data_IF_060335167435
#
_entry.id   IF_060335167435
#
_cell.length_a   1.000
_cell.length_b   1.000
_cell.length_c   1.000
_cell.angle_alpha   90.00
_cell.angle_beta   90.00
_cell.angle_gamma   90.00
#
_symmetry.space_group_name_H-M   'P 1'
#
loop_
_entity.id
_entity.type
_entity.pdbx_description
1 polymer ?
#
# COMPACT_ATOMS: atom_id res chain seq x y z
N UNK A 1 -9.56 18.41 30.04
CA UNK A 1 -7.91 18.12 30.17
C UNK A 1 -7.75 16.84 29.82
N UNK A 2 -8.43 15.75 30.28
CA UNK A 2 -8.42 14.42 30.12
C UNK A 2 -8.36 13.81 28.27
N UNK A 3 -9.70 14.70 27.76
CA UNK A 3 -9.71 14.58 26.64
C UNK A 3 -9.11 14.82 25.74
N UNK A 4 -8.01 15.64 25.60
CA UNK A 4 -6.91 16.25 25.20
C UNK A 4 -5.61 14.73 24.97
N UNK A 5 -5.55 14.77 26.42
CA UNK A 5 -4.07 13.73 26.70
C UNK A 5 -4.80 12.50 26.94
N UNK A 6 -6.30 11.91 26.70
CA UNK A 6 -6.39 10.46 25.94
C UNK A 6 -6.03 10.34 24.51
N UNK A 7 -6.57 12.19 24.04
CA UNK A 7 -6.53 12.06 22.02
C UNK A 7 -4.57 11.47 21.43
N UNK A 8 -4.14 12.22 22.51
CA UNK A 8 -2.37 12.01 22.34
C UNK A 8 -1.65 11.00 22.58
N UNK A 9 -2.34 10.07 23.72
CA UNK A 9 -1.91 8.76 23.88
C UNK A 9 -2.31 8.06 22.82
N UNK A 10 -4.06 8.20 22.37
CA UNK A 10 -4.08 7.68 20.95
C UNK A 10 -3.51 7.34 19.59
N UNK A 11 -3.40 8.93 19.51
CA UNK A 11 -2.28 8.76 18.68
C UNK A 11 -1.28 8.82 18.26
N UNK A 12 -0.09 8.52 19.62
CA UNK A 12 0.70 7.46 19.67
C UNK A 12 0.87 6.48 19.40
N UNK A 13 0.01 5.44 19.98
CA UNK A 13 -0.06 4.12 19.62
C UNK A 13 -1.10 3.83 18.10
N UNK A 14 -1.18 4.77 17.72
CA UNK A 14 -1.87 4.24 16.41
C UNK A 14 -0.50 4.82 15.22
N UNK A 15 0.71 5.84 15.88
CA UNK A 15 1.90 5.37 15.34
C UNK A 15 2.87 4.68 15.36
N UNK A 16 2.65 3.69 16.66
CA UNK A 16 3.46 2.90 17.13
C UNK A 16 2.98 1.37 16.10
N UNK A 17 1.77 1.48 16.17
CA UNK A 17 1.13 0.27 15.51
C UNK A 17 1.60 0.75 14.29
N UNK A 18 1.35 1.87 13.56
CA UNK A 18 1.51 1.58 12.07
C UNK A 18 3.06 1.56 11.64
N UNK A 19 4.30 2.10 12.31
CA UNK A 19 5.23 1.45 12.31
C UNK A 19 6.00 -0.13 12.22
N UNK A 20 5.09 -0.59 13.42
CA UNK A 20 4.99 -2.02 13.32
C UNK A 20 3.66 -3.09 12.10
N UNK A 21 3.67 -2.13 11.14
CA UNK A 21 2.97 -2.39 10.36
C UNK A 21 3.42 -3.95 9.67
N UNK A 22 2.90 -5.32 9.36
CA UNK A 22 3.66 -6.57 9.13
C UNK A 22 4.17 -6.00 7.65
N UNK A 23 3.77 -5.30 6.42
CA UNK A 23 4.41 -4.90 5.39
C UNK A 23 5.89 -4.23 5.19
N UNK A 24 5.98 -3.25 6.23
CA UNK A 24 7.09 -2.75 6.50
C UNK A 24 8.81 -3.51 7.13
N UNK A 25 8.15 -5.11 7.36
CA UNK A 25 9.00 -6.05 7.57
C UNK A 25 9.55 -6.87 6.68
N UNK A 26 8.62 -6.67 5.71
CA UNK A 26 8.70 -7.86 4.25
C UNK A 26 10.01 -6.77 3.19
N UNK A 27 10.52 -8.29 2.74
CA UNK A 27 11.49 -7.37 1.63
C UNK A 27 10.61 -7.08 0.62
N UNK A 28 11.60 -6.17 -0.26
CA UNK A 28 11.29 -5.38 -1.54
C UNK A 28 10.60 -6.23 -2.47
N UNK A 29 11.78 -7.54 -2.63
CA UNK A 29 11.46 -8.49 -3.60
C UNK A 29 9.71 -8.93 -2.90
N UNK A 30 9.40 -9.79 -1.96
CA UNK A 30 8.41 -9.99 -1.18
C UNK A 30 7.14 -9.07 -1.77
N UNK A 31 7.32 -7.82 -1.28
CA UNK A 31 6.42 -6.83 -2.12
C UNK A 31 6.06 -6.88 -3.18
N UNK A 32 6.93 -7.00 -3.63
CA UNK A 32 6.85 -6.57 -5.70
C UNK A 32 5.86 -7.86 -6.24
N UNK A 33 6.06 -9.43 -5.61
CA UNK A 33 5.84 -10.49 -5.72
C UNK A 33 4.14 -10.51 -5.26
N UNK A 34 3.69 -9.95 -3.93
CA UNK A 34 2.37 -9.47 -4.00
C UNK A 34 1.89 -8.57 -4.66
N UNK A 35 2.39 -7.69 -4.68
CA UNK A 35 1.49 -6.57 -5.38
C UNK A 35 1.56 -7.19 -6.96
N UNK A 36 2.04 -7.64 -7.84
CA UNK A 36 1.97 -8.46 -9.11
C UNK A 36 0.93 -9.65 -9.50
N UNK A 37 0.91 -10.45 -8.15
CA UNK A 37 -0.50 -11.23 -8.01
C UNK A 37 -2.02 -10.67 -7.44
N UNK A 38 -1.90 -8.86 -7.25
CA UNK A 38 -3.14 -8.42 -7.07
C UNK A 38 -3.71 -8.02 -8.77
N UNK A 39 -2.73 -8.28 -9.72
CA UNK A 39 -3.29 -8.19 -11.17
C UNK A 39 -4.33 -9.07 -11.26
N UNK A 40 -5.08 -8.91 -12.53
CA UNK A 40 -6.05 -10.07 -12.91
C UNK A 40 -5.72 -10.85 -13.51
N UNK A 41 -6.09 -11.76 -13.68
CA UNK A 41 -5.72 -12.99 -14.35
C UNK A 41 -6.48 -13.23 -16.25
N UNK A 42 -6.93 -11.97 -16.05
CA UNK A 42 -7.41 -11.54 -17.72
C UNK A 42 -6.52 -10.35 -18.37
N UNK A 43 -6.15 -10.33 -19.15
CA UNK A 43 -5.18 -9.18 -19.49
C UNK A 43 -6.35 -8.38 -19.84
N UNK A 44 -7.29 -8.31 -20.01
CA UNK A 44 -8.15 -7.26 -20.79
C UNK A 44 -9.25 -6.53 -20.51
N UNK A 45 -8.12 -6.09 -19.13
CA UNK A 45 -8.92 -4.81 -18.17
C UNK A 45 -9.15 -3.56 -19.03
N UNK A 46 -10.14 -2.84 -19.03
CA UNK A 46 -10.32 -1.86 -19.42
C UNK A 46 -9.91 -0.44 -18.46
N UNK A 47 -9.03 0.30 -18.65
CA UNK A 47 -8.46 0.72 -17.62
C UNK A 47 -9.40 1.70 -16.37
N UNK A 48 -9.28 1.51 -15.14
CA UNK A 48 -10.09 1.94 -14.19
C UNK A 48 -9.02 2.06 -12.87
N UNK A 49 -9.40 3.03 -12.60
CA UNK A 49 -9.37 3.71 -11.11
C UNK A 49 -9.59 2.60 -10.24
N UNK A 50 -9.78 1.35 -10.12
CA UNK A 50 -10.36 0.56 -9.46
C UNK A 50 -8.95 -1.21 -9.46
N UNK A 51 -8.21 -0.55 -10.57
CA UNK A 51 -7.29 -1.80 -11.16
C UNK A 51 -6.23 -1.33 -9.76
N UNK A 52 -5.73 -2.56 -9.58
CA UNK A 52 -4.80 -2.81 -8.53
C UNK A 52 -3.57 -1.73 -8.00
N UNK A 53 -2.66 -1.53 -9.52
CA UNK A 53 -1.64 -0.39 -9.17
C UNK A 53 -2.12 1.14 -9.00
N UNK A 54 -3.46 1.64 -9.42
CA UNK A 54 -4.02 2.82 -8.72
C UNK A 54 -4.92 2.33 -7.21
N UNK A 55 -4.83 2.00 -6.79
CA UNK A 55 -5.44 1.00 -5.50
C UNK A 55 -4.26 0.93 -4.40
N UNK A 56 -3.07 0.35 -5.15
CA UNK A 56 -1.93 0.22 -4.68
C UNK A 56 -1.12 1.77 -4.03
N UNK A 57 -0.88 2.79 -5.00
CA UNK A 57 -0.64 4.02 -4.68
C UNK A 57 -1.15 4.73 -3.71
N UNK A 58 -2.43 4.58 -3.43
CA UNK A 58 -3.57 5.43 -2.48
C UNK A 58 -3.43 5.11 -1.03
N UNK A 59 -2.14 3.76 -0.55
CA UNK A 59 -2.14 3.23 0.56
C UNK A 59 -1.40 4.01 1.66
N UNK A 60 -0.22 4.18 1.22
CA UNK A 60 0.59 5.40 1.90
C UNK A 60 1.49 5.39 0.95
N UNK A 61 2.66 6.57 1.03
CA UNK A 61 3.84 7.16 0.02
C UNK A 61 4.82 5.79 -0.02
N UNK A 62 4.82 4.78 0.66
CA UNK A 62 6.04 4.46 0.70
C UNK A 62 5.43 2.70 -0.68
N UNK A 63 4.16 2.67 -0.25
CA UNK A 63 3.50 1.96 -1.71
C UNK A 63 3.34 2.90 -3.02
N UNK A 64 3.37 3.82 -2.76
CA UNK A 64 3.13 4.63 -4.21
C UNK A 64 4.61 4.51 -4.91
N UNK A 65 5.62 4.56 -4.13
CA UNK A 65 6.86 4.79 -4.93
C UNK A 65 6.91 3.40 -4.97
N UNK A 66 6.75 2.26 -4.57
CA UNK A 66 7.16 1.00 -4.76
C UNK A 66 6.17 -0.10 -6.05
N UNK A 67 4.93 0.70 -5.94
CA UNK A 67 4.33 0.42 -7.14
C UNK A 67 4.53 1.39 -8.29
N UNK A 68 5.24 2.15 -8.22
CA UNK A 68 6.09 2.86 -9.46
C UNK A 68 6.89 2.14 -10.00
N UNK A 69 7.64 1.62 -9.06
CA UNK A 69 9.04 0.90 -9.44
C UNK A 69 8.82 0.13 -9.88
N UNK A 70 7.90 -0.88 -9.92
CA UNK A 70 7.46 -2.26 -10.86
C UNK A 70 6.66 -1.87 -12.32
N UNK A 71 7.81 -1.69 -13.66
CA UNK A 71 6.45 -1.57 -14.36
C UNK A 71 5.87 -2.76 -14.97
N UNK A 72 5.77 -3.98 -14.43
CA UNK A 72 5.18 -5.23 -15.06
C UNK A 72 3.32 -4.34 -14.57
N UNK A 73 3.39 -3.82 -13.60
CA UNK A 73 1.93 -3.19 -12.96
C UNK A 73 1.34 -2.64 -13.67
N UNK A 74 1.96 -1.65 -14.75
CA UNK A 74 1.06 -0.59 -15.97
C UNK A 74 1.09 -1.22 -17.16
N UNK A 75 1.81 -2.31 -17.05
CA UNK A 75 1.69 -3.30 -18.39
C UNK A 75 0.56 -3.92 -19.51
N UNK A 76 -0.92 -3.58 -18.57
CA UNK A 76 -2.35 -3.55 -18.75
C UNK A 76 -2.60 -2.78 -18.58
N UNK A 77 -2.55 -1.89 -18.26
CA UNK A 77 -3.05 -0.64 -18.57
C UNK A 77 -3.31 0.44 -19.95
#
# INVERSE_FOLDING_TARGET
ELDLEKRQYLRTISAIRSLNAPWRHLPRDVMEVIFTLCLPLQEDQCPSINNAPFLLTRVCWSWYKLTHDIPRLWSTI
#
